data_IF_096115068834
#
_entry.id   IF_096115068834
#
_cell.length_a   1.000
_cell.length_b   1.000
_cell.length_c   1.000
_cell.angle_alpha   90.00
_cell.angle_beta   90.00
_cell.angle_gamma   90.00
#
_symmetry.space_group_name_H-M   'P 1'
#
loop_
_entity.id
_entity.type
_entity.pdbx_description
1 polymer ?
#
# COMPACT_ATOMS: atom_id res chain seq x y z
N UNK A 1 1.25 29.43 -1.62
CA UNK A 1 0.33 28.69 -0.78
C UNK A 1 -0.41 27.49 -1.57
N UNK A 2 -0.25 27.10 -2.57
CA UNK A 2 -0.67 25.83 -3.42
C UNK A 2 0.30 24.60 -3.35
N UNK A 3 1.79 24.82 -3.28
CA UNK A 3 2.58 23.90 -2.77
C UNK A 3 2.70 23.33 -1.01
N UNK A 4 2.21 24.51 -0.19
CA UNK A 4 2.36 24.17 1.10
C UNK A 4 0.81 23.31 1.47
N UNK A 5 -0.31 23.43 1.32
CA UNK A 5 -1.70 23.15 1.15
C UNK A 5 -1.46 21.72 0.68
N UNK A 6 -0.95 21.21 -0.57
CA UNK A 6 -0.69 20.05 -0.97
C UNK A 6 0.53 19.24 -0.01
N UNK A 7 1.46 19.98 0.40
CA UNK A 7 2.09 18.87 1.52
C UNK A 7 1.61 18.73 2.80
N UNK A 8 0.61 19.59 3.37
CA UNK A 8 -0.34 19.25 4.54
C UNK A 8 -1.09 18.14 4.62
N UNK A 9 -1.76 18.59 3.18
CA UNK A 9 -2.84 16.94 3.02
C UNK A 9 -2.38 15.94 2.72
N UNK A 10 -1.16 15.54 2.47
CA UNK A 10 -0.01 14.13 2.30
C UNK A 10 0.29 13.76 3.76
N UNK A 11 0.57 14.82 4.71
CA UNK A 11 0.59 14.51 6.06
C UNK A 11 -0.27 14.28 6.78
N UNK A 12 -1.25 14.77 6.23
CA UNK A 12 -2.88 14.48 6.90
C UNK A 12 -3.13 12.82 6.50
N UNK A 13 -3.01 12.52 5.17
CA UNK A 13 -3.03 11.34 5.24
C UNK A 13 -2.44 10.28 5.34
N UNK A 14 -1.14 10.61 5.57
CA UNK A 14 0.29 9.71 6.45
C UNK A 14 -0.38 9.72 7.63
N UNK A 15 -0.54 10.51 8.09
CA UNK A 15 -1.55 10.91 9.82
C UNK A 15 -2.52 9.33 10.11
N UNK A 16 -3.82 9.84 9.54
CA UNK A 16 -4.42 9.19 9.35
C UNK A 16 -4.72 7.60 8.87
N UNK A 17 -3.65 7.29 8.29
CA UNK A 17 -3.62 5.82 7.99
C UNK A 17 -2.38 5.25 8.87
N UNK A 18 -1.33 6.15 9.70
CA UNK A 18 -1.35 5.67 11.25
C UNK A 18 -1.97 5.37 12.14
N UNK A 19 -3.01 6.09 11.99
CA UNK A 19 -4.21 5.82 13.11
C UNK A 19 -5.03 4.73 13.01
N UNK A 20 -5.41 4.82 11.57
CA UNK A 20 -6.33 3.43 11.34
C UNK A 20 -5.12 2.16 11.29
N UNK A 21 -4.06 1.99 11.27
CA UNK A 21 -3.34 1.16 11.93
C UNK A 21 -3.01 0.82 13.24
N UNK A 22 -3.27 1.83 13.95
CA UNK A 22 -3.15 1.62 15.31
C UNK A 22 -4.51 1.13 15.98
N UNK A 23 -5.75 1.41 15.09
CA UNK A 23 -6.65 0.98 15.27
C UNK A 23 -6.71 -0.66 15.13
N UNK A 24 -6.14 -0.93 13.53
CA UNK A 24 -6.27 -2.37 13.69
C UNK A 24 -5.70 -3.83 14.50
N UNK A 25 -4.57 -3.21 15.31
CA UNK A 25 -3.79 -3.84 16.35
C UNK A 25 -4.59 -3.22 17.95
N UNK A 26 -5.67 -3.21 17.83
CA UNK A 26 -6.38 -3.15 18.94
C UNK A 26 -7.61 -4.17 19.10
N UNK A 27 -7.68 -4.76 20.04
CA UNK A 27 -8.56 -6.21 20.30
C UNK A 27 -9.95 -5.58 20.13
N UNK A 28 -10.46 -4.25 20.72
CA UNK A 28 -11.83 -3.83 20.71
C UNK A 28 -12.11 -3.03 19.69
N UNK A 29 -11.16 -2.35 18.39
CA UNK A 29 -12.15 -1.48 17.42
C UNK A 29 -11.06 -1.99 16.40
N UNK A 30 -10.55 -3.53 16.23
CA UNK A 30 -10.20 -3.80 14.98
C UNK A 30 -10.54 -3.31 13.97
N UNK A 31 -12.18 -3.96 13.93
CA UNK A 31 -13.08 -3.37 13.23
C UNK A 31 -13.32 -2.02 12.52
N UNK A 32 -13.11 -1.27 13.13
CA UNK A 32 -13.28 0.34 13.06
C UNK A 32 -12.02 1.02 12.25
N UNK A 33 -10.83 0.47 13.00
CA UNK A 33 -9.37 0.41 11.64
C UNK A 33 -9.80 0.14 10.47
N UNK A 34 -10.12 -1.22 10.34
CA UNK A 34 -10.09 -1.65 8.96
C UNK A 34 -11.43 -1.05 8.03
N UNK A 35 -12.50 -0.50 8.84
CA UNK A 35 -13.24 0.53 8.20
C UNK A 35 -12.99 1.79 7.88
N UNK A 36 -12.25 2.90 8.75
CA UNK A 36 -10.81 3.86 8.98
C UNK A 36 -10.26 3.91 7.34
N UNK A 37 -9.08 2.53 7.24
CA UNK A 37 -8.37 2.55 6.61
C UNK A 37 -9.13 2.42 5.01
N UNK A 38 -10.17 1.70 4.99
CA UNK A 38 -11.03 1.62 3.40
C UNK A 38 -11.75 3.23 2.95
N UNK A 39 -11.58 4.04 3.99
CA UNK A 39 -12.17 5.20 3.84
C UNK A 39 -11.18 6.24 3.54
N UNK A 40 -9.88 6.12 4.12
CA UNK A 40 -8.66 6.72 4.10
C UNK A 40 -7.80 6.69 2.91
N UNK A 41 -7.79 4.76 2.01
CA UNK A 41 -7.38 4.46 1.37
C UNK A 41 -8.40 5.29 0.21
N UNK A 42 -9.74 5.32 -0.49
CA UNK A 42 -10.24 5.67 -1.31
C UNK A 42 -9.94 7.11 -1.57
N UNK A 43 -9.82 7.67 -0.18
CA UNK A 43 -9.96 9.38 -0.12
C UNK A 43 -8.57 10.03 -0.46
N UNK A 44 -7.65 9.23 -0.12
CA UNK A 44 -6.07 9.10 -0.61
C UNK A 44 -6.04 8.67 -1.87
N UNK A 45 -6.66 7.51 -2.50
CA UNK A 45 -6.21 7.32 -3.85
C UNK A 45 -6.73 8.29 -4.87
N UNK A 46 -8.25 8.78 -4.85
CA UNK A 46 -8.55 9.95 -5.55
C UNK A 46 -7.83 11.61 -5.48
N UNK A 47 -7.07 11.40 -4.19
CA UNK A 47 -6.48 13.21 -4.26
C UNK A 47 -5.29 12.74 -5.30
N UNK A 48 -4.81 11.33 -4.48
CA UNK A 48 -3.40 11.54 -5.29
C UNK A 48 -3.21 11.04 -6.98
N UNK A 49 -4.44 10.77 -7.17
CA UNK A 49 -4.77 10.03 -8.83
C UNK A 49 -4.51 11.69 -9.64
N UNK A 50 -5.59 12.66 -9.15
CA UNK A 50 -5.03 14.23 -9.91
C UNK A 50 -3.67 14.46 -10.08
N UNK A 51 -2.68 14.07 -8.99
CA UNK A 51 -1.27 14.52 -9.03
C UNK A 51 -0.51 13.61 -10.07
N UNK A 52 -0.74 12.44 -10.08
CA UNK A 52 0.05 11.32 -10.69
C UNK A 52 -0.40 11.37 -11.97
N UNK A 53 -1.74 12.05 -12.80
CA UNK A 53 -2.55 11.94 -13.96
C UNK A 53 -1.23 13.31 -14.45
N UNK A 54 -1.25 14.40 -13.96
CA UNK A 54 -0.46 15.34 -14.06
C UNK A 54 1.20 15.07 -14.46
N UNK A 55 1.93 14.15 -13.54
CA UNK A 55 3.10 13.90 -13.61
C UNK A 55 3.06 12.89 -15.02
N UNK A 56 2.09 11.86 -15.43
CA UNK A 56 1.81 10.81 -16.44
C UNK A 56 1.80 11.90 -18.09
N UNK A 57 1.13 13.16 -17.78
CA UNK A 57 0.72 13.74 -18.77
C UNK A 57 2.49 14.37 -19.34
N UNK A 58 3.18 14.39 -18.55
CA UNK A 58 4.85 15.50 -18.42
C UNK A 58 5.52 15.10 -18.53
N UNK A 59 5.71 13.40 -18.11
CA UNK A 59 6.65 12.29 -18.06
C UNK A 59 6.49 11.23 -18.79
N UNK A 60 7.19 11.10 -20.10
CA UNK A 60 7.09 9.96 -20.56
C UNK A 60 8.38 8.66 -20.59
N UNK A 61 8.98 9.22 -19.18
CA UNK A 61 10.12 7.99 -18.25
C UNK A 61 9.42 7.09 -17.98
N UNK A 62 10.27 5.73 -18.35
CA UNK A 62 9.76 4.77 -18.08
C UNK A 62 10.02 4.26 -16.23
N UNK A 63 10.98 4.71 -15.68
CA UNK A 63 10.67 4.69 -14.18
C UNK A 63 9.90 5.59 -13.56
N UNK A 64 9.07 6.26 -14.26
CA UNK A 64 8.51 7.42 -13.43
C UNK A 64 7.14 6.96 -13.75
N UNK A 65 6.83 6.22 -15.59
CA UNK A 65 5.39 5.57 -15.53
C UNK A 65 5.21 4.24 -14.64
N UNK A 66 6.52 3.56 -14.57
CA UNK A 66 6.03 2.65 -13.45
C UNK A 66 6.10 2.77 -12.06
N UNK A 67 6.55 3.56 -11.54
CA UNK A 67 6.59 3.99 -10.59
C UNK A 67 4.53 4.48 -10.29
N UNK A 68 4.22 5.31 -11.41
CA UNK A 68 2.86 5.94 -11.33
C UNK A 68 2.02 4.53 -11.27
N UNK A 69 2.54 3.48 -12.47
CA UNK A 69 1.34 2.32 -12.43
C UNK A 69 1.54 1.54 -10.88
N UNK A 70 2.58 1.39 -10.28
CA UNK A 70 2.48 0.69 -8.99
C UNK A 70 2.28 1.44 -7.83
N UNK A 71 1.78 2.91 -7.80
CA UNK A 71 1.39 3.17 -6.84
C UNK A 71 -0.64 3.05 -7.05
N UNK A 72 -1.03 3.44 -8.72
CA UNK A 72 -2.19 3.07 -8.57
C UNK A 72 -2.90 1.39 -8.52
N UNK A 73 -2.15 0.41 -9.20
CA UNK A 73 -2.12 -0.68 -8.87
C UNK A 73 -2.30 -1.13 -7.41
N UNK A 74 -1.30 -0.88 -6.77
CA UNK A 74 -1.27 -0.98 -5.23
C UNK A 74 -2.59 -0.37 -4.43
N UNK A 75 -2.64 0.59 -4.60
CA UNK A 75 -4.07 1.18 -3.91
C UNK A 75 -4.81 0.24 -4.86
N UNK A 76 -5.75 -0.20 -5.42
CA UNK A 76 -6.70 -0.93 -6.24
C UNK A 76 -6.05 -1.73 -5.18
N UNK A 77 -5.38 -2.64 -5.50
CA UNK A 77 -5.35 -3.95 -4.68
C UNK A 77 -5.58 -3.90 -3.15
N UNK A 78 -4.68 -3.01 -2.97
CA UNK A 78 -5.02 -2.74 -1.00
C UNK A 78 -6.89 -2.53 -1.13
N UNK A 79 -7.36 -1.62 -1.53
CA UNK A 79 -8.79 -1.82 -1.58
C UNK A 79 -9.71 -3.04 -1.39
N UNK A 80 -9.31 -3.40 -2.53
CA UNK A 80 -9.49 -5.00 -2.94
C UNK A 80 -9.31 -5.75 -1.72
N UNK A 81 -8.11 -5.75 -1.17
CA UNK A 81 -7.61 -6.76 0.37
C UNK A 81 -8.74 -6.50 1.30
N UNK A 82 -9.18 -5.33 1.60
CA UNK A 82 -9.33 -4.40 2.30
C UNK A 82 -11.13 -4.72 2.57
N UNK A 83 -11.51 -4.58 1.12
CA UNK A 83 -13.35 -5.24 1.06
C UNK A 83 -13.08 -6.86 1.61
N UNK A 84 -12.30 -7.71 1.53
CA UNK A 84 -11.60 -9.03 1.55
C UNK A 84 -11.71 -9.50 3.22
N UNK A 85 -11.23 -8.59 3.82
CA UNK A 85 -10.96 -8.22 5.40
C UNK A 85 -12.26 -7.79 5.84
N UNK A 86 -12.99 -7.00 5.59
CA UNK A 86 -14.23 -6.43 6.55
C UNK A 86 -14.98 -7.72 5.61
N UNK A 87 -15.19 -8.73 5.05
CA UNK A 87 -15.54 -9.43 4.78
C UNK A 87 -15.75 -10.59 5.50
N UNK A 88 -14.83 -10.85 5.82
CA UNK A 88 -14.01 -12.10 6.95
C UNK A 88 -14.35 -11.38 8.66
N UNK A 89 -14.06 -10.66 8.49
CA UNK A 89 -14.49 -10.18 9.81
C UNK A 89 -15.81 -9.67 10.51
N UNK A 90 -16.63 -9.07 9.59
CA UNK A 90 -18.24 -8.99 9.39
C UNK A 90 -18.47 -10.54 9.86
N UNK A 91 -18.06 -11.36 8.56
CA UNK A 91 -19.31 -12.72 8.73
C UNK A 91 -18.47 -13.17 9.97
N UNK A 92 -17.40 -13.40 10.77
CA UNK A 92 -16.87 -13.96 11.82
C UNK A 92 -17.29 -13.16 13.12
N UNK A 93 -17.86 -12.24 12.98
CA UNK A 93 -18.34 -11.50 13.93
C UNK A 93 -19.86 -11.85 14.39
N UNK A 94 -20.84 -12.16 12.93
CA UNK A 94 -21.73 -12.74 13.32
C UNK A 94 -22.18 -14.03 14.01
N UNK A 95 -20.78 -15.07 13.38
CA UNK A 95 -21.18 -16.60 14.42
C UNK A 95 -20.42 -16.75 15.49
N UNK A 96 -19.37 -15.61 16.30
CA UNK A 96 -18.61 -15.75 17.27
C UNK A 96 -18.88 -14.63 18.10
N UNK A 97 -20.13 -13.89 17.85
CA UNK A 97 -20.70 -12.63 18.77
C UNK A 97 -22.06 -13.23 19.43
N UNK A 98 -21.64 -14.19 20.64
CA UNK A 98 -22.83 -14.15 21.64
C UNK A 98 -23.53 -13.08 22.26
N UNK A 99 -22.91 -11.97 22.61
CA UNK A 99 -23.59 -10.65 23.12
C UNK A 99 -22.69 -9.49 22.43
N UNK A 100 -23.97 -8.68 22.06
CA UNK A 100 -23.20 -7.02 21.40
C UNK A 100 -21.95 -6.73 22.37
N UNK A 101 -20.72 -6.27 21.92
CA UNK A 101 -19.46 -6.42 22.04
C UNK A 101 -18.59 -6.63 22.53
N UNK A 102 -18.70 -7.96 22.88
CA UNK A 102 -17.85 -8.81 22.75
C UNK A 102 -16.44 -8.88 22.06
N UNK A 103 -15.22 -8.74 22.31
CA UNK A 103 -13.94 -9.27 21.21
C UNK A 103 -14.22 -10.37 20.40
N UNK A 104 -13.75 -10.12 19.02
CA UNK A 104 -13.53 -11.09 18.08
C UNK A 104 -12.44 -12.03 18.44
N UNK A 105 -13.24 -13.03 19.30
CA UNK A 105 -12.03 -14.32 19.61
C UNK A 105 -11.72 -15.33 18.08
N UNK A 106 -10.24 -14.72 17.11
CA UNK A 106 -10.07 -15.75 16.04
C UNK A 106 -9.93 -16.80 16.82
N UNK A 107 -10.04 -18.26 15.87
CA UNK A 107 -9.07 -18.92 16.09
C UNK A 107 -8.06 -19.21 15.36
N UNK A 108 -6.85 -19.60 16.48
CA UNK A 108 -5.15 -19.30 15.74
C UNK A 108 -5.15 -19.62 14.21
N UNK A 109 -5.73 -20.33 13.61
CA UNK A 109 -5.26 -19.93 11.82
C UNK A 109 -5.51 -18.67 11.13
N UNK A 110 -6.72 -18.28 12.12
CA UNK A 110 -7.22 -17.23 11.26
C UNK A 110 -6.67 -15.73 12.08
N UNK A 111 -6.53 -15.79 12.95
CA UNK A 111 -5.42 -14.79 13.69
C UNK A 111 -3.72 -14.72 13.11
N UNK A 112 -3.26 -15.98 13.02
CA UNK A 112 -2.22 -15.66 12.06
C UNK A 112 -2.07 -15.07 11.13
N UNK A 113 -2.92 -15.46 9.73
CA UNK A 113 -3.28 -15.01 8.72
C UNK A 113 -3.31 -13.86 9.02
N UNK A 114 -4.61 -13.04 9.44
CA UNK A 114 -4.90 -11.85 10.00
C UNK A 114 -3.52 -11.05 10.44
N UNK A 115 -2.86 -11.47 11.59
CA UNK A 115 -1.51 -10.59 11.70
C UNK A 115 -0.83 -10.78 10.32
N UNK A 116 -0.32 -11.41 9.50
CA UNK A 116 0.59 -11.66 8.08
C UNK A 116 -0.43 -10.65 7.31
N UNK A 117 -1.37 -10.61 7.13
CA UNK A 117 -2.08 -9.15 6.20
C UNK A 117 -1.88 -8.44 6.62
N UNK A 118 -1.95 -7.92 7.97
CA UNK A 118 -1.78 -6.76 8.87
C UNK A 118 -0.29 -6.03 8.59
N UNK A 119 0.74 -6.89 8.66
CA UNK A 119 1.96 -6.77 8.11
C UNK A 119 2.30 -5.86 7.09
N UNK A 120 1.89 -7.00 6.51
CA UNK A 120 2.13 -6.60 4.85
C UNK A 120 0.93 -5.17 4.13
N UNK A 121 -0.17 -4.96 4.73
CA UNK A 121 -0.72 -3.65 4.32
C UNK A 121 0.12 -2.60 4.64
N UNK A 122 0.94 -2.71 6.50
CA UNK A 122 1.97 -1.73 6.52
C UNK A 122 2.94 -1.33 5.91
N UNK A 123 3.47 -2.53 5.03
CA UNK A 123 4.61 -2.69 4.49
C UNK A 123 4.51 -1.69 3.32
N UNK A 124 3.23 -2.46 2.48
CA UNK A 124 2.77 -1.70 1.39
C UNK A 124 2.76 -0.47 1.02
N UNK A 125 1.90 0.05 2.45
CA UNK A 125 1.93 1.82 2.93
C UNK A 125 3.34 2.50 2.65
N UNK A 126 4.02 1.88 3.42
CA UNK A 126 5.32 2.60 3.38
C UNK A 126 6.11 2.31 2.24
N UNK A 127 6.00 1.91 1.42
CA UNK A 127 6.54 1.17 0.34
C UNK A 127 5.79 2.60 -1.04
N UNK A 128 4.67 2.92 -1.15
CA UNK A 128 3.94 3.33 -1.54
C UNK A 128 4.40 5.14 -0.99
N UNK A 129 4.40 5.46 -0.27
CA UNK A 129 5.19 6.64 0.29
C UNK A 129 6.43 6.66 -0.10
N UNK A 130 7.17 5.86 0.33
CA UNK A 130 8.59 5.97 -0.77
C UNK A 130 8.21 6.46 -1.82
N UNK A 131 7.36 5.99 -2.54
CA UNK A 131 7.53 6.21 -3.94
C UNK A 131 6.86 7.39 -4.71
N UNK A 132 5.83 8.00 -3.78
CA UNK A 132 5.24 9.19 -3.91
C UNK A 132 6.13 10.32 -3.61
N UNK A 133 7.20 9.85 -2.51
CA UNK A 133 8.17 11.03 -1.88
C UNK A 133 9.24 11.45 -2.72
N UNK A 134 9.85 10.22 -3.83
CA UNK A 134 10.33 10.27 -4.47
C UNK A 134 10.42 10.46 -6.03
N UNK A 135 8.85 10.29 -6.16
CA UNK A 135 7.90 11.11 -7.53
C UNK A 135 7.96 12.92 -7.41
N UNK A 136 7.86 13.04 -6.27
CA UNK A 136 7.78 14.73 -6.30
C UNK A 136 8.79 15.54 -5.96
N UNK A 137 9.56 14.63 -4.81
CA UNK A 137 10.78 15.39 -4.47
C UNK A 137 12.51 14.83 -5.90
N UNK A 138 12.21 13.50 -6.20
CA UNK A 138 13.61 13.61 -7.40
C UNK A 138 12.55 13.95 -8.86
N UNK A 139 11.83 13.94 -9.12
CA UNK A 139 11.24 14.35 -10.18
C UNK A 139 12.43 14.45 -11.39
N UNK A 140 13.30 15.71 -11.34
CA UNK A 140 14.87 15.74 -12.32
C UNK A 140 15.23 14.35 -12.43
N UNK A 141 15.90 14.00 -11.20
CA UNK A 141 16.20 12.37 -11.59
C UNK A 141 15.58 11.61 -12.14
N UNK A 142 14.58 11.38 -12.19
CA UNK A 142 13.54 10.03 -12.46
C UNK A 142 13.20 10.38 -13.99
N UNK A 143 13.78 11.84 -14.16
CA UNK A 143 13.59 11.70 -16.21
C UNK A 143 14.61 11.45 -16.70
N UNK A 144 15.33 10.83 -16.66
CA UNK A 144 16.92 10.46 -17.18
C UNK A 144 16.38 8.91 -17.69
N UNK A 145 16.73 8.82 -18.91
CA UNK A 145 16.61 7.69 -19.99
C UNK A 145 17.14 6.72 -19.41
N UNK A 146 15.95 5.87 -19.16
CA UNK A 146 16.26 4.32 -18.81
C UNK A 146 17.67 3.84 -19.33
N UNK A 147 17.81 4.08 -20.44
CA UNK A 147 19.07 3.73 -21.15
C UNK A 147 20.28 3.80 -20.22
N UNK A 148 20.33 5.09 -19.12
CA UNK A 148 21.21 5.54 -18.65
C UNK A 148 21.29 4.65 -17.44
N UNK A 149 20.63 3.87 -16.94
CA UNK A 149 20.45 2.81 -16.17
C UNK A 149 21.49 1.55 -16.11
N UNK A 150 21.08 1.23 -17.57
CA UNK A 150 21.24 -0.36 -17.90
C UNK A 150 23.04 -0.28 -18.01
N UNK A 151 23.55 1.30 -18.83
CA UNK A 151 25.48 1.16 -18.85
C UNK A 151 25.66 1.63 -17.63
N UNK A 152 25.15 1.71 -16.36
CA UNK A 152 26.07 1.50 -15.08
C UNK A 152 25.26 0.28 -14.70
N UNK A 153 24.88 -0.40 -14.71
CA UNK A 153 25.07 -2.05 -14.72
C UNK A 153 25.89 -2.87 -15.25
N UNK A 154 26.42 -1.99 -16.53
CA UNK A 154 27.35 -2.73 -17.23
C UNK A 154 28.77 -2.29 -16.86
N UNK A 155 29.21 -1.09 -16.01
CA UNK A 155 30.82 -1.36 -15.59
C UNK A 155 30.79 -0.39 -14.67
N UNK A 156 31.92 -0.93 -13.46
CA UNK A 156 33.02 -0.95 -12.92
C UNK A 156 33.34 0.55 -12.94
N UNK A 157 32.62 1.79 -11.32
CA UNK A 157 33.80 1.70 -10.60
C UNK A 157 33.08 2.10 -9.34
N UNK A 158 33.23 2.20 -7.98
CA UNK A 158 32.49 2.32 -6.90
C UNK A 158 33.04 4.03 -6.51
N UNK A 159 33.86 4.68 -6.86
CA UNK A 159 34.63 5.65 -6.28
C UNK A 159 33.84 7.11 -7.10
N UNK A 160 32.90 7.35 -8.07
CA UNK A 160 32.16 8.47 -8.23
C UNK A 160 30.54 8.74 -7.46
N UNK A 161 30.79 10.31 -7.23
CA UNK A 161 29.00 10.96 -6.12
C UNK A 161 28.29 10.57 -7.46
N UNK A 162 28.02 9.47 -8.53
CA UNK A 162 27.16 9.32 -9.59
C UNK A 162 26.02 8.08 -8.87
N UNK A 163 26.91 7.28 -8.17
CA UNK A 163 26.39 6.19 -7.31
C UNK A 163 24.98 7.09 -6.90
N UNK A 164 25.35 7.84 -5.71
CA UNK A 164 24.20 9.03 -4.98
C UNK A 164 23.39 9.36 -5.99
N UNK A 165 23.78 9.87 -7.28
CA UNK A 165 22.90 10.43 -7.90
C UNK A 165 21.84 9.38 -8.81
N UNK A 166 22.00 8.54 -8.72
CA UNK A 166 21.04 7.52 -9.47
C UNK A 166 20.52 6.14 -8.59
N UNK A 167 20.74 6.66 -7.02
CA UNK A 167 20.23 5.60 -6.36
C UNK A 167 18.50 5.77 -6.41
N UNK A 168 18.39 6.83 -6.52
CA UNK A 168 16.84 7.14 -6.56
C UNK A 168 15.52 6.91 -7.70
N UNK A 169 16.34 6.21 -8.51
CA UNK A 169 16.00 5.87 -9.81
C UNK A 169 15.86 4.07 -9.53
N UNK A 170 17.24 3.40 -8.82
CA UNK A 170 16.83 2.33 -8.73
C UNK A 170 16.39 1.75 -7.80
N UNK A 171 16.09 2.73 -6.43
CA UNK A 171 15.15 2.84 -4.83
C UNK A 171 13.63 2.77 -5.55
N UNK A 172 13.61 3.50 -6.46
CA UNK A 172 12.10 3.62 -7.04
C UNK A 172 11.55 2.89 -7.84
N UNK A 173 12.57 2.20 -8.60
CA UNK A 173 12.15 0.76 -9.47
C UNK A 173 12.17 -0.53 -8.74
N UNK A 174 13.40 -0.86 -7.51
CA UNK A 174 12.91 -1.95 -6.79
C UNK A 174 11.54 -1.87 -5.74
N UNK A 175 11.37 -0.47 -5.48
CA UNK A 175 10.39 -0.20 -4.67
C UNK A 175 8.88 -0.30 -5.29
N UNK A 176 8.67 -0.02 -6.63
CA UNK A 176 7.52 -0.35 -7.34
C UNK A 176 7.71 -1.60 -7.66
N UNK A 177 8.19 -2.22 -7.88
CA UNK A 177 8.43 -3.66 -8.32
C UNK A 177 7.85 -4.83 -7.12
N UNK A 178 8.50 -4.23 -5.99
CA UNK A 178 8.54 -4.84 -4.55
C UNK A 178 6.88 -4.68 -4.34
N UNK A 179 6.06 -3.38 -4.43
CA UNK A 179 4.94 -2.95 -3.99
C UNK A 179 4.19 -3.92 -5.01
N UNK A 180 4.05 -3.95 -6.53
CA UNK A 180 3.15 -4.70 -7.31
C UNK A 180 3.20 -5.95 -6.98
N UNK A 181 4.21 -6.58 -6.75
CA UNK A 181 4.47 -8.17 -6.46
C UNK A 181 3.41 -8.44 -4.70
N UNK A 182 3.99 -7.36 -3.92
CA UNK A 182 3.46 -7.68 -2.59
C UNK A 182 1.66 -7.20 -2.40
N UNK A 183 1.39 -6.33 -3.25
CA UNK A 183 0.15 -6.24 -3.46
C UNK A 183 -0.99 -7.27 -4.28
N UNK A 184 -0.24 -7.48 -4.93
CA UNK A 184 -1.13 -9.08 -5.80
C UNK A 184 -1.23 -9.69 -4.99
N UNK A 185 0.05 -10.24 -3.70
CA UNK A 185 0.13 -11.41 -3.14
C UNK A 185 -0.79 -11.15 -1.55
N UNK A 186 -1.31 -9.74 -1.64
CA UNK A 186 -2.31 -9.98 -0.69
C UNK A 186 -3.56 -10.00 -0.68
N UNK A 187 -3.71 -9.47 -1.99
CA UNK A 187 -5.29 -9.67 -2.63
C UNK A 187 -5.43 -11.57 -2.97
N UNK A 188 -4.46 -12.11 -3.12
CA UNK A 188 -4.27 -13.50 -3.74
C UNK A 188 -4.71 -14.45 -1.73
N UNK A 189 -3.80 -13.51 -0.96
CA UNK A 189 -4.20 -14.05 0.33
C UNK A 189 -5.31 -13.55 1.31
N UNK A 190 -5.78 -12.52 0.59
CA UNK A 190 -7.15 -12.11 1.29
C UNK A 190 -8.51 -12.83 0.73
N UNK A 191 -8.31 -12.94 -0.32
CA UNK A 191 -9.04 -13.94 -1.54
C UNK A 191 -9.46 -15.56 -0.59
N UNK A 192 -8.33 -16.42 -0.07
CA UNK A 192 -8.40 -17.47 0.29
C UNK A 192 -8.91 -17.01 1.58
N UNK A 193 -8.24 -16.20 2.20
CA UNK A 193 -9.08 -15.92 3.59
C UNK A 193 -10.35 -15.62 3.50
N UNK A 194 -11.12 -15.14 2.88
CA UNK A 194 -12.30 -14.74 2.61
C UNK A 194 -13.26 -16.72 1.90
N UNK A 195 -12.44 -17.40 1.53
CA UNK A 195 -12.78 -18.88 0.78
C UNK A 195 -12.88 -19.49 2.29
N UNK A 196 -11.81 -19.28 3.30
CA UNK A 196 -11.77 -20.79 4.66
C UNK A 196 -12.65 -19.94 5.45
N UNK A 197 -13.63 -18.76 5.47
CA UNK A 197 -14.68 -18.30 6.49
C UNK A 197 -16.03 -18.70 6.00
N UNK A 198 -15.97 -18.86 4.63
CA UNK A 198 -17.22 -19.33 4.50
C UNK A 198 -17.78 -20.97 4.20
N UNK A 199 -16.19 -21.54 4.27
CA UNK A 199 -16.30 -23.21 3.97
C UNK A 199 -16.54 -23.64 5.89
N UNK A 200 -16.31 -22.85 6.56
CA UNK A 200 -16.58 -22.81 7.86
C UNK A 200 -18.22 -22.68 8.20
N UNK A 201 -18.58 -21.85 7.78
CA UNK A 201 -20.07 -21.53 8.15
C UNK A 201 -20.82 -22.19 7.14
N UNK A 202 -20.39 -23.40 6.21
CA UNK A 202 -21.86 -24.08 6.01
C UNK A 202 -21.51 -25.49 6.27
N UNK A 203 -20.32 -25.71 7.20
CA UNK A 203 -19.71 -27.16 8.12
C UNK A 203 -20.27 -27.76 9.58
N UNK A 204 -20.79 -26.11 9.62
CA UNK A 204 -21.28 -26.15 11.04
C UNK A 204 -22.92 -25.26 11.51
#
# INVERSE_FOLDING_TARGET
MATSVSVLNYFAFFTLFIIGFVFIYQKFSEIIGFYLLIIVNLAFFFYVLNDLMKILETSLNFVTMVAIFAVVVGSVFHTVLLIFILMVVTNLKGKFEKKKGAPIELPVKYAIKMETIKRFMITCFCLGFIILYNLFYYKPQLEQNFSMLMTYFSFKSPTDNTFTKHSSLFLTLAASLILMGMSSKQVFDGNEFSKLSRQELMDG
#
